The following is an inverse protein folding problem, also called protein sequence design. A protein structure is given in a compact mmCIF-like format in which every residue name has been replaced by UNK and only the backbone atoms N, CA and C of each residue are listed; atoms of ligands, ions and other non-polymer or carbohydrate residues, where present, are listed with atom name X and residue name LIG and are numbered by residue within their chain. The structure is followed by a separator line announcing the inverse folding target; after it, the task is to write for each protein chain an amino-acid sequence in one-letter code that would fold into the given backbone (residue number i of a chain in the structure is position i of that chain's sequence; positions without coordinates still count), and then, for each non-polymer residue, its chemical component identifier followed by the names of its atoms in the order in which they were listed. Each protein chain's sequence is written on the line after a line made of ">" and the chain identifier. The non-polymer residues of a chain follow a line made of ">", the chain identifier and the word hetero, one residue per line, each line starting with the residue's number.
data_IF_237438412363
#
_entry.id   IF_237438412363
#
_cell.length_a   1.000
_cell.length_b   1.000
_cell.length_c   1.000
_cell.angle_alpha   90.00
_cell.angle_beta   90.00
_cell.angle_gamma   90.00
#
_symmetry.space_group_name_H-M   'P 1'
#
loop_
_entity.id
_entity.type
_entity.pdbx_description
1 polymer ?
#
# COMPACT_ATOMS: atom_id res chain seq x y z
N UNK A 1 -14.44 36.27 -19.30
CA UNK A 1 -12.99 37.14 -19.17
C UNK A 1 -13.52 38.39 -17.97
N UNK A 2 -13.25 38.37 -17.19
CA UNK A 2 -13.13 39.19 -15.58
C UNK A 2 -13.42 40.94 -16.38
N UNK A 3 -14.41 41.59 -16.39
CA UNK A 3 -14.24 43.15 -16.65
C UNK A 3 -14.20 43.97 -15.39
N UNK A 4 -14.09 44.92 -15.20
CA UNK A 4 -14.48 46.23 -14.22
C UNK A 4 -15.74 46.61 -14.69
N UNK A 5 -16.04 47.71 -13.54
CA UNK A 5 -17.05 48.48 -13.77
C UNK A 5 -17.02 48.99 -14.91
N UNK A 6 -16.15 48.98 -15.98
CA UNK A 6 -16.03 50.32 -17.14
C UNK A 6 -15.78 49.39 -18.18
N UNK A 7 -16.08 48.02 -18.01
CA UNK A 7 -16.08 46.86 -19.17
C UNK A 7 -14.34 46.47 -19.81
N UNK A 8 -13.44 47.20 -19.33
CA UNK A 8 -12.28 46.50 -19.51
C UNK A 8 -11.60 45.59 -18.91
N UNK A 9 -10.90 44.80 -19.18
CA UNK A 9 -10.34 43.16 -18.90
C UNK A 9 -9.36 43.46 -17.86
N UNK A 10 -9.66 43.42 -16.62
CA UNK A 10 -9.01 43.72 -14.87
C UNK A 10 -8.49 42.60 -14.60
N UNK A 11 -7.01 42.31 -15.51
CA UNK A 11 -6.25 41.18 -15.12
C UNK A 11 -6.00 41.03 -13.36
N UNK A 12 -6.02 42.73 -12.43
CA UNK A 12 -5.95 42.06 -11.10
C UNK A 12 -7.33 42.04 -10.61
N UNK A 13 -8.26 41.79 -11.22
CA UNK A 13 -9.51 41.54 -10.50
C UNK A 13 -9.34 39.39 -11.24
N UNK A 14 -9.03 39.51 -12.19
CA UNK A 14 -8.38 38.13 -12.69
C UNK A 14 -7.77 37.07 -11.57
N UNK A 15 -6.16 37.54 -11.31
CA UNK A 15 -5.86 37.36 -10.63
C UNK A 15 -6.18 37.15 -8.80
N UNK A 16 -7.31 37.79 -8.70
CA UNK A 16 -7.42 37.78 -7.43
C UNK A 16 -8.73 36.53 -7.24
N UNK A 17 -9.68 36.11 -7.91
CA UNK A 17 -10.07 35.66 -8.18
C UNK A 17 -9.60 33.86 -8.52
N UNK A 18 -8.61 33.97 -9.25
CA UNK A 18 -7.32 32.64 -9.27
C UNK A 18 -6.80 32.42 -8.28
N UNK A 19 -6.53 33.55 -7.57
CA UNK A 19 -5.73 33.43 -5.94
C UNK A 19 -6.66 32.82 -5.09
N UNK A 20 -8.08 33.52 -4.73
CA UNK A 20 -9.05 32.86 -3.75
C UNK A 20 -9.03 31.42 -4.27
N UNK A 21 -9.72 31.17 -5.72
CA UNK A 21 -9.88 29.52 -6.32
C UNK A 21 -8.98 28.30 -5.68
N UNK A 22 -7.20 29.71 -6.04
CA UNK A 22 -6.46 28.22 -5.36
C UNK A 22 -6.25 27.86 -3.94
N UNK A 23 -6.50 28.94 -2.85
CA UNK A 23 -6.43 29.12 -1.94
C UNK A 23 -7.51 28.38 -1.03
N UNK A 24 -9.05 28.68 -1.37
CA UNK A 24 -10.19 27.86 -1.49
C UNK A 24 -9.90 26.32 -1.88
N UNK A 25 -9.05 25.88 -2.91
CA UNK A 25 -8.47 24.33 -3.01
C UNK A 25 -7.61 23.67 -2.08
N UNK A 26 -6.68 24.57 -1.87
CA UNK A 26 -5.74 24.18 -0.64
C UNK A 26 -6.59 24.24 0.75
N UNK A 27 -7.70 25.00 1.24
CA UNK A 27 -8.34 24.63 2.42
C UNK A 27 -9.28 23.20 2.50
N UNK A 28 -9.95 23.11 1.34
CA UNK A 28 -10.65 21.77 1.38
C UNK A 28 -9.75 20.55 0.92
N UNK A 29 -8.62 21.04 0.28
CA UNK A 29 -7.52 19.93 0.30
C UNK A 29 -7.11 19.35 1.94
N UNK A 30 -6.32 20.41 2.24
CA UNK A 30 -6.29 19.76 4.25
C UNK A 30 -7.17 19.55 5.06
N UNK A 31 -8.15 20.24 5.24
CA UNK A 31 -9.58 19.36 5.14
C UNK A 31 -9.99 17.93 5.08
N UNK A 32 -9.72 17.37 3.38
CA UNK A 32 -9.16 16.46 3.70
C UNK A 32 -8.66 15.50 4.20
N UNK A 33 -7.45 16.29 3.81
CA UNK A 33 -5.95 14.99 4.56
C UNK A 33 -6.24 15.08 6.45
N UNK A 34 -6.31 16.18 6.96
CA UNK A 34 -6.95 16.48 8.23
C UNK A 34 -8.03 15.38 8.89
N UNK A 35 -8.73 14.85 7.69
CA UNK A 35 -10.19 13.85 8.10
C UNK A 35 -9.41 12.40 8.41
N UNK A 36 -8.66 12.34 6.88
CA UNK A 36 -8.06 11.01 6.51
C UNK A 36 -7.11 10.80 7.55
N UNK A 37 -6.27 11.81 8.01
CA UNK A 37 -4.79 11.54 8.47
C UNK A 37 -5.37 11.14 10.10
N UNK A 38 -6.88 11.54 10.07
CA UNK A 38 -7.02 11.05 12.10
C UNK A 38 -7.33 9.21 11.95
N UNK A 39 -7.86 8.84 10.55
CA UNK A 39 -8.44 7.57 11.19
C UNK A 39 -6.87 6.63 11.26
N UNK A 40 -7.35 5.44 11.79
CA UNK A 40 -6.76 4.25 12.03
C UNK A 40 -5.82 3.88 10.78
N UNK A 41 -5.03 2.70 10.90
CA UNK A 41 -4.13 2.29 9.51
C UNK A 41 -5.37 1.58 8.82
N UNK A 42 -5.09 2.01 7.46
CA UNK A 42 -6.06 1.83 6.24
C UNK A 42 -5.79 0.55 5.17
N UNK A 43 -5.21 -0.53 5.93
CA UNK A 43 -4.62 -1.59 5.07
C UNK A 43 -5.55 -2.53 5.62
N UNK A 44 -5.77 -2.84 3.89
CA UNK A 44 -7.15 -3.95 3.83
C UNK A 44 -8.55 -3.22 3.50
N UNK A 45 -8.67 -1.86 3.28
CA UNK A 45 -9.58 -0.93 2.98
C UNK A 45 -9.23 -0.81 1.53
N UNK A 46 -11.52 -0.74 1.19
CA UNK A 46 -11.59 -0.52 -0.22
C UNK A 46 -12.28 1.21 -0.51
N UNK A 47 -11.19 1.81 -1.09
CA UNK A 47 -11.64 3.68 -1.11
C UNK A 47 -12.20 3.59 -2.45
N UNK A 48 -13.06 4.70 -2.50
CA UNK A 48 -12.78 5.36 -4.16
C UNK A 48 -12.07 6.67 -4.09
N UNK A 49 -11.35 6.85 -4.83
CA UNK A 49 -10.34 8.45 -4.71
C UNK A 49 -10.32 8.79 -5.95
N UNK A 50 -10.25 10.20 -6.08
CA UNK A 50 -10.03 10.98 -7.01
C UNK A 50 -8.87 11.29 -7.53
N UNK A 51 -8.34 11.23 -8.69
CA UNK A 51 -7.20 11.76 -9.10
C UNK A 51 -7.20 13.00 -9.44
N UNK A 52 -6.01 13.81 -9.84
CA UNK A 52 -6.18 15.27 -10.16
C UNK A 52 -6.48 16.00 -11.26
N UNK A 53 -6.39 14.92 -11.91
CA UNK A 53 -7.48 14.97 -13.75
C UNK A 53 -8.91 15.16 -13.19
N UNK A 54 -9.31 14.42 -11.95
CA UNK A 54 -11.23 14.58 -11.94
C UNK A 54 -11.23 12.85 -11.95
N UNK A 55 -10.62 12.10 -12.45
CA UNK A 55 -11.01 10.70 -12.69
C UNK A 55 -11.25 10.07 -11.28
N UNK A 56 -12.20 9.55 -11.12
CA UNK A 56 -13.05 8.47 -9.96
C UNK A 56 -12.13 7.18 -10.43
N UNK A 57 -11.55 6.56 -8.97
CA UNK A 57 -10.45 5.18 -9.48
C UNK A 57 -11.09 4.53 -7.87
N UNK A 58 -11.50 3.26 -7.86
CA UNK A 58 -11.44 2.53 -6.72
C UNK A 58 -10.71 1.83 -6.80
N UNK A 59 -10.16 1.52 -5.54
CA UNK A 59 -8.73 1.12 -4.92
C UNK A 59 -8.62 0.33 -3.66
N UNK A 60 -8.09 -0.79 -3.80
CA UNK A 60 -7.81 -1.53 -2.44
C UNK A 60 -5.88 -1.16 -1.72
N UNK A 61 -6.41 -0.76 -0.80
CA UNK A 61 -5.27 -0.49 0.71
C UNK A 61 -4.56 -1.36 0.88
N UNK A 62 -2.96 -1.96 -0.04
CA UNK A 62 -2.60 -3.06 0.55
C UNK A 62 -1.35 -2.48 2.24
N UNK A 63 -1.36 -1.54 1.88
CA UNK A 63 -0.50 -1.02 3.09
C UNK A 63 -0.33 0.59 3.17
N UNK A 64 -0.27 0.86 4.30
CA UNK A 64 -0.24 2.05 5.21
C UNK A 64 0.84 2.54 5.53
N UNK A 65 1.28 4.01 5.21
CA UNK A 65 2.79 4.48 5.67
C UNK A 65 2.06 5.77 6.32
N UNK A 66 1.08 6.11 6.75
CA UNK A 66 0.37 7.55 7.31
C UNK A 66 0.16 8.34 6.69
N UNK A 67 0.74 8.99 6.06
CA UNK A 67 1.43 10.01 4.73
C UNK A 67 0.45 9.61 3.25
N UNK A 68 0.55 8.33 3.02
CA UNK A 68 0.77 7.87 1.78
C UNK A 68 0.28 6.16 2.01
N UNK A 69 -0.42 5.64 1.11
CA UNK A 69 -1.08 4.51 0.88
C UNK A 69 -0.36 3.94 -0.58
N UNK A 70 -0.30 2.70 -0.24
CA UNK A 70 -0.14 1.55 -1.29
C UNK A 70 -1.00 1.22 -1.75
N UNK A 71 -1.25 1.34 -2.58
CA UNK A 71 -3.09 0.90 -3.65
C UNK A 71 -2.78 -0.11 -4.50
N UNK A 72 -3.69 -0.72 -4.74
CA UNK A 72 -3.83 -0.98 -6.16
C UNK A 72 -5.64 -0.72 -6.71
N UNK A 73 -5.31 -0.59 -7.89
CA UNK A 73 -6.49 -0.11 -8.89
C UNK A 73 -7.34 -0.92 -9.59
N UNK A 74 -8.62 -1.03 -8.71
CA UNK A 74 -9.95 -2.43 -9.19
C UNK A 74 -10.74 -1.58 -10.21
N UNK A 75 -11.09 -2.43 -11.52
CA UNK A 75 -11.38 -2.12 -12.46
C UNK A 75 -12.41 -2.92 -12.51
N UNK A 76 -13.62 -2.80 -13.29
CA UNK A 76 -14.76 -3.87 -13.42
C UNK A 76 -14.52 -5.12 -14.93
N UNK A 77 -13.56 -4.77 -15.65
CA UNK A 77 -12.61 -5.29 -16.58
C UNK A 77 -11.45 -5.26 -17.09
N UNK A 78 -11.01 -6.37 -17.23
CA UNK A 78 -9.36 -6.19 -17.59
C UNK A 78 -8.39 -7.62 -17.78
N UNK A 79 -7.49 -6.95 -18.66
CA UNK A 79 -6.77 -8.57 -19.27
C UNK A 79 -6.02 -8.95 -18.64
N UNK A 80 -5.28 -8.16 -17.39
CA UNK A 80 -4.57 -8.88 -16.64
C UNK A 80 -4.66 -8.94 -15.23
N UNK A 81 -6.04 -9.59 -14.68
CA UNK A 81 -6.63 -9.98 -13.22
C UNK A 81 -6.49 -11.25 -12.32
N UNK A 82 -5.39 -10.98 -11.65
CA UNK A 82 -4.83 -12.02 -11.40
C UNK A 82 -5.23 -11.86 -9.60
N UNK A 83 -5.74 -10.39 -9.19
CA UNK A 83 -6.67 -10.28 -8.25
C UNK A 83 -8.55 -10.11 -7.90
N UNK A 84 -8.85 -10.75 -7.29
CA UNK A 84 -10.45 -10.63 -7.30
C UNK A 84 -11.06 -10.39 -6.27
N UNK A 85 -11.62 -9.06 -6.30
CA UNK A 85 -12.31 -8.49 -4.60
C UNK A 85 -13.65 -8.04 -5.35
N UNK A 86 -14.69 -8.68 -4.08
CA UNK A 86 -15.77 -8.18 -4.05
C UNK A 86 -16.44 -6.61 -3.44
N UNK A 87 -16.66 -5.93 -4.44
CA UNK A 87 -17.02 -4.33 -4.00
C UNK A 87 -17.99 -4.12 -4.69
N UNK A 88 -19.13 -3.63 -4.51
CA UNK A 88 -20.20 -3.17 -5.11
C UNK A 88 -20.60 -4.33 -6.79
N UNK A 89 -20.32 -5.41 -6.67
CA UNK A 89 -19.78 -6.18 -8.05
C UNK A 89 -18.54 -6.58 -7.82
N UNK A 90 -18.11 -7.56 -8.67
CA UNK A 90 -16.50 -8.16 -8.78
C UNK A 90 -16.02 -7.28 -9.69
N UNK A 91 -14.62 -6.90 -8.82
CA UNK A 91 -13.68 -6.17 -9.28
C UNK A 91 -12.19 -7.04 -9.02
N UNK A 92 -11.57 -6.20 -10.65
CA UNK A 92 -10.15 -7.32 -10.78
C UNK A 92 -9.21 -5.83 -10.61
N UNK A 93 -8.56 -6.35 -10.13
CA UNK A 93 -7.21 -5.63 -10.04
C UNK A 93 -5.59 -6.19 -10.66
N UNK A 94 -4.47 -6.08 -10.25
CA UNK A 94 -3.44 -6.36 -10.80
C UNK A 94 -2.24 -6.27 -10.04
N UNK A 95 -1.66 -7.53 -9.55
CA UNK A 95 -0.37 -7.38 -8.43
C UNK A 95 0.66 -6.28 -9.25
N UNK A 96 0.93 -6.39 -10.71
CA UNK A 96 2.13 -5.74 -10.99
C UNK A 96 1.67 -4.38 -11.41
N UNK A 97 0.64 -3.78 -11.39
CA UNK A 97 0.32 -2.25 -11.12
C UNK A 97 -0.02 -1.68 -9.60
N UNK A 98 0.88 -1.89 -8.86
CA UNK A 98 0.68 -0.65 -7.36
C UNK A 98 1.22 0.79 -7.61
N UNK A 99 0.75 1.51 -6.83
CA UNK A 99 0.78 2.57 -6.99
C UNK A 99 0.79 3.36 -5.59
N UNK A 100 1.13 4.84 -5.33
CA UNK A 100 0.79 5.54 -3.78
C UNK A 100 -0.01 6.32 -4.17
N UNK A 101 -1.10 6.82 -3.30
CA UNK A 101 -2.02 7.63 -3.06
C UNK A 101 -1.74 8.58 -1.70
N UNK A 102 -2.06 9.69 -2.08
CA UNK A 102 -1.87 10.49 -0.79
C UNK A 102 -3.05 10.95 -0.04
N UNK A 103 -3.83 10.45 1.20
CA UNK A 103 -4.22 10.98 2.21
C UNK A 103 -5.56 11.87 1.65
N UNK A 104 -5.02 13.05 0.94
CA UNK A 104 -6.10 13.64 0.54
C UNK A 104 -7.16 13.06 -0.62
N UNK A 105 -6.68 12.09 -1.67
CA UNK A 105 -6.69 11.94 -2.82
C UNK A 105 -8.11 11.01 -1.93
N UNK A 106 -7.98 10.46 -0.81
CA UNK A 106 -9.18 9.29 -0.55
C UNK A 106 -10.88 9.88 -0.46
N UNK A 107 -11.82 9.75 -1.05
CA UNK A 107 -13.37 10.51 -1.03
C UNK A 107 -13.98 9.74 0.02
N UNK A 108 -14.36 8.41 -0.61
CA UNK A 108 -15.58 7.27 -0.31
C UNK A 108 -14.75 6.04 0.69
N UNK A 109 -15.03 5.89 2.02
CA UNK A 109 -15.01 4.40 2.07
C UNK A 109 -16.11 3.72 1.69
N UNK A 110 -15.40 2.22 0.93
CA UNK A 110 -16.20 1.50 0.13
C UNK A 110 -16.48 0.23 1.65
N UNK A 111 -15.88 -0.39 1.97
CA UNK A 111 -15.67 -1.87 2.57
C UNK A 111 -14.38 -2.06 2.71
N UNK A 112 -14.09 -3.05 3.72
CA UNK A 112 -13.19 -3.75 4.11
C UNK A 112 -12.57 -4.98 4.10
N UNK A 113 -11.72 -5.23 3.17
CA UNK A 113 -11.60 -7.41 2.70
C UNK A 113 -11.03 -7.74 3.89
N UNK A 114 -11.65 -9.36 3.90
CA UNK A 114 -10.94 -10.17 4.83
C UNK A 114 -9.72 -10.42 4.70
N UNK A 115 -9.07 -10.95 6.44
CA UNK A 115 -7.28 -10.34 6.33
C UNK A 115 -7.43 -12.15 5.78
N UNK A 116 -7.96 -13.03 5.11
CA UNK A 116 -8.07 -14.03 4.13
C UNK A 116 -7.43 -13.73 2.71
N UNK A 117 -8.40 -12.80 2.53
CA UNK A 117 -8.06 -12.14 0.92
C UNK A 117 -7.32 -10.88 0.82
N UNK A 118 -7.00 -10.45 1.95
CA UNK A 118 -5.80 -9.34 2.06
C UNK A 118 -4.40 -10.34 1.68
N UNK A 119 -4.77 -11.18 2.77
CA UNK A 119 -2.99 -12.08 2.66
C UNK A 119 -2.66 -12.76 1.05
N UNK A 120 -3.91 -13.40 0.35
CA UNK A 120 -4.18 -13.84 -1.21
C UNK A 120 -3.15 -12.63 -1.93
N UNK A 121 -3.51 -11.48 -1.87
CA UNK A 121 -2.95 -10.40 -2.36
C UNK A 121 -1.73 -10.23 -1.90
N UNK A 122 -1.59 -10.25 -1.04
CA UNK A 122 -0.01 -9.95 -0.79
C UNK A 122 0.76 -11.10 -0.83
N UNK A 123 0.73 -11.69 -0.81
CA UNK A 123 0.83 -13.39 -1.84
C UNK A 123 1.26 -13.02 -3.28
N UNK A 124 0.08 -12.95 -3.97
CA UNK A 124 0.42 -12.39 -5.17
C UNK A 124 1.15 -11.77 -5.49
N UNK A 125 1.26 -10.18 -4.79
CA UNK A 125 2.16 -9.24 -4.83
C UNK A 125 3.79 -9.70 -4.47
N UNK A 126 3.77 -10.79 -3.46
CA UNK A 126 4.90 -11.10 -3.53
C UNK A 126 5.60 -11.66 -4.63
N UNK A 127 4.69 -12.39 -4.93
CA UNK A 127 5.21 -13.41 -6.24
C UNK A 127 5.26 -12.77 -7.61
N UNK A 128 4.80 -11.70 -7.64
CA UNK A 128 4.90 -10.50 -8.85
C UNK A 128 6.56 -9.83 -8.81
N UNK A 129 6.48 -9.75 -7.78
CA UNK A 129 8.20 -8.91 -7.24
C UNK A 129 9.60 -9.71 -7.58
N UNK A 130 9.09 -11.37 -6.94
CA UNK A 130 10.35 -12.27 -7.07
C UNK A 130 10.59 -12.37 -5.73
N UNK A 131 9.36 -12.42 -4.80
CA UNK A 131 9.88 -12.76 -3.16
C UNK A 131 8.94 -13.97 -3.08
N UNK A 132 9.58 -15.11 -2.63
CA UNK A 132 9.13 -16.48 -2.40
C UNK A 132 8.01 -16.00 -1.51
N UNK A 133 7.21 -16.61 -1.16
CA UNK A 133 5.95 -16.60 -0.15
C UNK A 133 6.60 -17.39 0.95
N UNK A 134 6.62 -16.65 2.16
CA UNK A 134 6.89 -17.26 3.50
C UNK A 134 5.73 -17.78 3.93
N UNK A 135 6.03 -19.28 3.73
CA UNK A 135 4.52 -20.52 3.87
C UNK A 135 5.26 -20.71 5.90
N UNK A 136 3.79 -19.38 5.90
CA UNK A 136 3.69 -20.22 7.02
C UNK A 136 2.86 -21.13 7.47
N UNK A 137 3.37 -22.93 7.81
CA UNK A 137 2.58 -23.73 7.93
C UNK A 137 1.77 -23.53 9.11
N UNK A 138 0.71 -22.99 8.57
CA UNK A 138 -0.85 -23.02 9.99
C UNK A 138 -0.82 -24.28 10.41
N UNK A 139 0.09 -24.55 11.87
CA UNK A 139 -0.77 -25.73 12.46
C UNK A 139 -2.06 -26.20 12.85
N UNK A 140 -2.36 -27.10 12.13
CA UNK A 140 -3.71 -28.00 11.83
C UNK A 140 -3.45 -28.89 13.40
N UNK A 141 -3.88 -28.05 14.29
CA UNK A 141 -3.60 -29.01 15.88
C UNK A 141 -5.06 -29.89 14.68
N UNK A 142 -4.96 -31.10 15.01
CA UNK A 142 -5.75 -31.97 14.94
C UNK A 142 -6.34 -32.87 16.02
N UNK A 143 -7.04 -32.08 17.17
CA UNK A 143 -7.28 -32.77 18.38
C UNK A 143 -7.48 -34.73 18.15
N UNK A 144 -7.15 -35.33 18.97
CA UNK A 144 -7.25 -36.35 18.48
C UNK A 144 -7.41 -36.77 20.33
N UNK A 145 -8.19 -37.20 21.24
CA UNK A 145 -8.28 -37.48 22.44
C UNK A 145 -7.82 -38.62 22.65
N UNK A 146 -7.03 -39.10 23.73
CA UNK A 146 -6.97 -39.98 24.43
C UNK A 146 -6.42 -40.35 25.47
N UNK A 147 -6.76 -40.75 26.49
CA UNK A 147 -5.48 -40.56 27.80
C UNK A 147 -5.02 -41.04 28.08
N UNK A 148 -3.74 -41.03 28.30
CA UNK A 148 -2.65 -41.33 29.21
C UNK A 148 -2.80 -42.49 30.41
N UNK A 149 -2.24 -43.46 31.23
CA UNK A 149 -0.37 -42.92 31.54
C UNK A 149 0.49 -43.59 31.54
N UNK A 150 1.84 -43.15 31.17
CA UNK A 150 2.63 -43.38 32.47
C UNK A 150 4.60 -43.38 31.45
N UNK A 151 5.25 -42.26 32.12
CA UNK A 151 6.49 -42.20 31.98
C UNK A 151 6.96 -42.17 30.55
N UNK A 152 7.66 -41.13 30.56
CA UNK A 152 8.67 -40.74 30.53
C UNK A 152 9.02 -39.03 29.59
N UNK A 153 9.83 -38.45 30.23
CA UNK A 153 9.92 -37.26 29.96
C UNK A 153 11.59 -36.89 28.37
N UNK A 154 11.26 -36.63 27.21
CA UNK A 154 12.06 -36.57 25.81
C UNK A 154 12.35 -34.95 26.21
N UNK A 155 13.51 -34.68 25.81
CA UNK A 155 14.16 -33.44 26.05
C UNK A 155 13.51 -32.44 24.76
N UNK A 156 13.11 -31.34 24.88
CA UNK A 156 13.23 -30.53 23.15
C UNK A 156 14.05 -30.76 22.52
N UNK A 157 13.79 -30.97 21.42
CA UNK A 157 14.47 -30.99 20.10
C UNK A 157 15.39 -29.44 19.37
N UNK A 158 16.39 -29.14 20.46
CA UNK A 158 16.96 -27.90 20.02
C UNK A 158 17.08 -27.59 18.52
N UNK A 159 16.39 -27.05 17.90
CA UNK A 159 16.54 -27.04 15.92
C UNK A 159 18.38 -26.63 15.93
N UNK A 160 19.21 -27.65 15.48
CA UNK A 160 20.26 -27.72 14.80
C UNK A 160 20.09 -27.05 13.26
N UNK A 161 20.42 -25.49 13.60
CA UNK A 161 20.43 -24.93 11.98
C UNK A 161 20.96 -25.68 11.34
N UNK A 162 20.78 -26.57 10.15
CA UNK A 162 22.42 -26.50 8.78
C UNK A 162 23.08 -25.73 9.28
N UNK A 163 24.89 -25.52 9.34
CA UNK A 163 25.97 -25.01 9.60
C UNK A 163 25.57 -23.91 8.29
N UNK A 164 25.55 -24.90 6.66
CA UNK A 164 25.68 -24.48 5.94
C UNK A 164 24.46 -23.56 5.14
N UNK A 165 23.17 -23.86 5.90
CA UNK A 165 22.33 -22.18 5.49
C UNK A 165 22.39 -21.06 6.38
N UNK A 166 22.80 -21.46 7.55
CA UNK A 166 23.55 -19.96 8.27
C UNK A 166 24.78 -19.48 7.50
N UNK A 167 25.56 -20.28 6.91
CA UNK A 167 26.25 -19.67 6.33
C UNK A 167 26.15 -18.56 4.83
N UNK A 168 24.79 -19.69 4.41
CA UNK A 168 24.53 -18.91 2.87
C UNK A 168 23.67 -17.94 3.53
N UNK A 169 23.40 -17.42 4.33
CA UNK A 169 22.30 -16.89 5.17
C UNK A 169 22.95 -15.63 5.13
N UNK A 170 24.45 -15.76 5.76
CA UNK A 170 25.07 -14.73 6.10
C UNK A 170 25.64 -13.72 4.95
N UNK A 171 25.81 -14.60 3.89
CA UNK A 171 27.11 -14.79 2.75
C UNK A 171 25.47 -13.83 1.88
N UNK A 172 24.30 -13.98 1.72
CA UNK A 172 23.47 -13.22 1.42
C UNK A 172 23.58 -11.99 2.34
N UNK A 173 23.50 -11.94 3.77
CA UNK A 173 23.22 -10.38 4.54
C UNK A 173 24.78 -9.64 4.01
N UNK A 174 25.74 -10.35 4.49
CA UNK A 174 26.60 -9.51 3.23
C UNK A 174 26.98 -8.70 2.12
N UNK A 175 25.61 -9.79 0.96
CA UNK A 175 25.79 -8.92 -0.11
C UNK A 175 24.66 -8.02 -0.24
N UNK A 176 23.76 -7.99 0.42
CA UNK A 176 22.58 -6.56 0.65
C UNK A 176 23.27 -5.87 1.26
N UNK A 177 24.04 -6.02 2.29
CA UNK A 177 25.11 -4.46 2.97
C UNK A 177 25.86 -3.99 1.90
N UNK A 178 26.58 -4.53 1.16
CA UNK A 178 27.27 -3.79 -0.22
C UNK A 178 26.34 -3.32 -1.16
N UNK A 179 25.04 -3.73 -1.69
CA UNK A 179 24.57 -3.12 -2.25
C UNK A 179 23.64 -1.67 -2.03
N UNK A 180 23.60 -2.02 -0.47
CA UNK A 180 23.00 -0.58 0.16
C UNK A 180 24.07 0.22 0.58
N UNK A 181 24.98 0.06 0.27
CA UNK A 181 25.96 0.87 0.55
C UNK A 181 26.43 1.56 -0.51
N UNK A 182 26.10 1.21 -1.81
CA UNK A 182 26.15 1.83 -3.18
C UNK A 182 25.13 2.22 -3.42
N UNK A 183 23.68 2.28 -2.90
CA UNK A 183 22.88 2.70 -3.11
C UNK A 183 22.78 4.18 -2.36
N UNK A 184 23.28 4.20 -1.31
CA UNK A 184 23.38 4.85 -0.47
C UNK A 184 24.88 6.01 -0.83
N UNK A 185 25.48 5.59 -1.71
CA UNK A 185 26.75 6.53 -2.38
C UNK A 185 25.64 7.63 -3.95
N UNK A 186 25.43 6.23 -4.32
CA UNK A 186 24.47 7.29 -5.53
C UNK A 186 23.34 8.04 -4.93
N UNK A 187 22.61 8.20 -3.91
CA UNK A 187 21.72 9.09 -3.59
C UNK A 187 22.73 10.38 -2.90
N UNK A 188 23.53 10.01 -1.99
CA UNK A 188 24.54 10.94 -1.53
C UNK A 188 24.56 12.35 -3.30
N UNK A 189 25.42 11.50 -3.68
CA UNK A 189 25.85 12.22 -5.59
C UNK A 189 24.39 13.31 -6.15
N UNK A 190 23.30 12.46 -5.99
CA UNK A 190 21.92 12.87 -6.28
C UNK A 190 21.72 14.60 -5.56
N UNK A 191 21.95 14.14 -4.15
CA UNK A 191 21.58 15.24 -2.80
C UNK A 191 22.60 16.25 -3.58
N UNK A 192 23.85 15.90 -3.68
CA UNK A 192 24.89 17.07 -3.84
C UNK A 192 24.67 17.68 -5.13
N UNK A 193 24.25 17.30 -6.11
CA UNK A 193 23.69 18.01 -8.00
C UNK A 193 22.40 18.27 -7.07
N UNK A 194 21.85 18.77 -6.42
CA UNK A 194 20.88 19.81 -6.01
C UNK A 194 21.04 20.97 -5.16
#
# INVERSE_FOLDING_TARGET
>A
MYKNAEGYRDETACRAIIAVAIEERIKSRKLQEDKNMGTENKTGEVWRTRTVTGTEKIVLVVADHGSLAYVIQLAEEGIHTDIEVNCEGLRYGSSDKMYYVPYRNFEEYLRTVSDEQLADVKNKLAASIGIEPQIVEKEVIREVPTETPSAAVPAEPEKVHDVAEVQELTIRAERAEALLEEYRELYKNVIEKI
#
